data_IF_065816440321
#
_entry.id   IF_065816440321
#
_cell.length_a   1.000
_cell.length_b   1.000
_cell.length_c   1.000
_cell.angle_alpha   90.00
_cell.angle_beta   90.00
_cell.angle_gamma   90.00
#
_symmetry.space_group_name_H-M   'P 1'
#
loop_
_entity.id
_entity.type
_entity.pdbx_description
1 polymer ?
#
# COMPACT_ATOMS: atom_id res chain seq x y z
N UNK A 1 -17.54 3.10 14.57
CA UNK A 1 -16.52 3.34 14.99
C UNK A 1 -15.46 2.19 15.85
N UNK A 2 -15.97 1.35 16.04
CA UNK A 2 -15.12 0.11 16.48
C UNK A 2 -14.70 -1.10 15.50
N UNK A 3 -15.55 -0.96 14.77
CA UNK A 3 -14.89 -1.64 13.39
C UNK A 3 -14.03 -0.89 12.94
N UNK A 4 -14.00 0.06 12.02
CA UNK A 4 -12.81 1.45 11.76
C UNK A 4 -11.29 0.89 12.51
N UNK A 5 -11.36 1.12 14.03
CA UNK A 5 -10.11 0.89 14.33
C UNK A 5 -9.75 -0.20 14.67
N UNK A 6 -10.94 -1.44 14.36
CA UNK A 6 -9.64 -2.93 14.10
C UNK A 6 -9.06 -3.04 12.76
N UNK A 7 -10.14 -2.41 11.70
CA UNK A 7 -9.46 -2.04 10.78
C UNK A 7 -7.61 -1.62 10.20
N UNK A 8 -7.68 -0.45 10.53
CA UNK A 8 -7.09 0.37 10.81
C UNK A 8 -5.65 -0.22 11.52
N UNK A 9 -5.69 -0.99 12.97
CA UNK A 9 -5.30 -1.60 13.81
C UNK A 9 -4.58 -3.38 12.95
N UNK A 10 -5.16 -3.62 12.56
CA UNK A 10 -4.71 -5.05 11.66
C UNK A 10 -3.84 -4.65 10.58
N UNK A 11 -4.22 -2.94 9.90
CA UNK A 11 -3.60 -3.04 9.06
C UNK A 11 -2.14 -2.10 9.32
N UNK A 12 -2.22 -1.56 10.37
CA UNK A 12 -0.59 -1.08 11.16
C UNK A 12 0.16 -2.60 11.87
N UNK A 13 -0.85 -3.37 11.88
CA UNK A 13 0.59 -5.21 12.35
C UNK A 13 0.57 -5.49 11.26
N UNK A 14 0.08 -5.67 10.08
CA UNK A 14 0.65 -6.02 8.75
C UNK A 14 1.50 -5.00 8.65
N UNK A 15 1.60 -4.35 8.16
CA UNK A 15 2.60 -3.06 8.15
C UNK A 15 4.24 -3.30 8.29
N UNK A 16 3.50 -3.92 10.12
CA UNK A 16 4.86 -3.98 11.07
C UNK A 16 5.05 -5.09 10.54
N UNK A 17 4.73 -6.17 10.70
CA UNK A 17 5.10 -7.86 10.41
C UNK A 17 5.28 -8.35 9.08
N UNK A 18 4.52 -7.68 7.82
CA UNK A 18 5.06 -8.15 6.94
C UNK A 18 6.27 -6.85 5.75
N UNK A 19 5.58 -6.27 5.81
CA UNK A 19 6.19 -4.84 5.30
C UNK A 19 7.25 -4.48 5.62
N UNK A 20 7.21 -4.70 7.31
CA UNK A 20 8.71 -3.65 7.91
C UNK A 20 9.97 -4.99 8.22
N UNK A 21 9.43 -6.01 9.17
CA UNK A 21 9.73 -6.95 9.40
C UNK A 21 10.69 -8.08 8.60
N UNK A 22 9.88 -8.25 7.09
CA UNK A 22 10.17 -8.90 6.20
C UNK A 22 11.08 -7.85 5.18
N UNK A 23 11.59 -6.41 5.64
CA UNK A 23 11.70 -5.59 4.87
C UNK A 23 11.24 -5.31 3.40
N UNK A 24 10.20 -5.51 3.47
CA UNK A 24 9.45 -4.94 1.66
C UNK A 24 9.58 -3.83 1.33
N UNK A 25 9.57 -3.06 2.01
CA UNK A 25 9.38 -1.57 1.93
C UNK A 25 10.10 -1.25 3.25
N UNK A 26 11.90 -0.53 2.53
CA UNK A 26 12.63 -0.41 3.57
C UNK A 26 12.38 1.20 4.44
N UNK A 27 11.32 1.91 3.79
CA UNK A 27 11.18 2.92 4.01
C UNK A 27 10.12 3.57 5.15
N UNK A 28 9.15 2.20 5.25
CA UNK A 28 8.32 2.51 6.03
C UNK A 28 8.19 2.25 7.83
N UNK A 29 9.24 1.91 7.98
CA UNK A 29 9.70 1.93 9.47
C UNK A 29 9.73 3.58 10.10
N UNK A 30 10.60 3.89 9.29
CA UNK A 30 10.64 5.61 9.55
C UNK A 30 9.28 6.39 9.84
N UNK A 31 8.39 5.99 9.03
CA UNK A 31 7.28 6.81 8.72
C UNK A 31 6.34 6.29 10.01
N UNK A 32 6.06 4.78 10.02
CA UNK A 32 5.07 4.28 10.73
C UNK A 32 5.97 4.84 12.41
N UNK A 33 7.00 5.27 12.84
CA UNK A 33 7.97 5.55 14.55
C UNK A 33 7.48 6.57 14.27
N UNK A 34 7.39 7.67 13.26
CA UNK A 34 7.59 9.27 13.15
C UNK A 34 5.60 9.33 13.18
N UNK A 35 4.84 9.12 13.21
CA UNK A 35 3.61 9.26 12.95
C UNK A 35 2.91 9.90 11.36
N UNK A 36 4.28 9.49 10.84
CA UNK A 36 3.95 10.33 9.49
C UNK A 36 2.61 9.19 8.40
N UNK A 37 2.34 8.57 8.72
CA UNK A 37 1.57 7.61 8.31
C UNK A 37 -0.13 8.08 8.48
N UNK A 38 -1.16 8.67 7.52
CA UNK A 38 -2.46 8.32 7.89
C UNK A 38 -3.16 7.47 7.18
N UNK A 39 -4.07 7.16 8.26
CA UNK A 39 -5.04 5.86 7.74
C UNK A 39 -6.36 6.39 7.37
N UNK A 40 -7.33 6.26 6.17
CA UNK A 40 -8.66 6.39 5.99
C UNK A 40 -9.68 5.46 5.44
N UNK A 41 -10.61 5.47 6.11
CA UNK A 41 -11.96 4.52 5.51
C UNK A 41 -12.50 4.79 4.28
N UNK A 42 -12.60 4.19 3.27
CA UNK A 42 -13.72 4.62 2.37
C UNK A 42 -14.92 4.61 3.13
N UNK A 43 -15.93 5.97 2.68
CA UNK A 43 -17.05 6.04 3.07
C UNK A 43 -18.31 5.54 2.33
N UNK A 44 -17.98 4.85 1.18
CA UNK A 44 -18.72 3.97 0.06
C UNK A 44 -17.53 3.23 -0.67
N UNK A 45 -18.09 2.36 -1.59
CA UNK A 45 -17.89 1.29 -1.66
C UNK A 45 -18.05 1.76 -3.66
N UNK A 46 -19.00 2.94 -3.62
CA UNK A 46 -18.48 3.15 -5.36
C UNK A 46 -17.25 4.02 -5.81
N UNK A 47 -17.24 3.70 -7.15
CA UNK A 47 -15.84 3.93 -7.85
C UNK A 47 -16.14 5.54 -7.66
N UNK A 48 -16.53 6.40 -7.78
CA UNK A 48 -16.82 7.74 -8.38
C UNK A 48 -16.30 8.35 -6.66
N UNK A 49 -17.09 7.40 -5.50
CA UNK A 49 -17.03 8.20 -4.15
C UNK A 49 -15.69 8.33 -3.69
N UNK A 50 -15.12 7.02 -4.04
CA UNK A 50 -13.66 6.25 -3.65
C UNK A 50 -12.53 7.43 -4.34
N UNK A 51 -12.77 7.84 -5.41
CA UNK A 51 -11.90 8.52 -6.34
C UNK A 51 -11.78 9.87 -5.70
N UNK A 52 -12.87 10.56 -5.68
CA UNK A 52 -13.40 11.44 -4.52
C UNK A 52 -12.41 11.73 -3.39
N UNK A 53 -12.58 10.36 -2.91
CA UNK A 53 -11.77 10.70 -1.49
C UNK A 53 -10.61 10.33 -1.60
N UNK A 54 -10.05 9.74 -2.37
CA UNK A 54 -8.59 9.73 -3.17
C UNK A 54 -8.10 11.11 -2.96
N UNK A 55 -8.75 11.76 -4.10
CA UNK A 55 -8.64 13.08 -4.90
C UNK A 55 -8.32 13.82 -3.33
N UNK A 56 -9.12 13.93 -2.29
CA UNK A 56 -9.34 14.72 -1.02
C UNK A 56 -8.27 14.42 0.02
N UNK A 57 -7.86 13.24 0.13
CA UNK A 57 -6.80 12.84 0.82
C UNK A 57 -5.11 13.55 0.22
N UNK A 58 -4.98 13.15 -1.42
CA UNK A 58 -3.82 14.17 -1.48
C UNK A 58 -3.97 15.73 -1.48
N UNK A 59 -5.12 16.39 -1.80
CA UNK A 59 -5.63 17.78 -1.31
C UNK A 59 -4.75 18.14 0.38
N UNK A 60 -5.42 16.83 1.52
CA UNK A 60 -4.71 17.38 3.05
C UNK A 60 -3.54 16.53 2.82
N UNK A 61 -3.01 15.55 2.44
CA UNK A 61 -1.74 16.10 2.07
C UNK A 61 -1.05 17.32 1.87
N UNK A 62 -0.88 17.84 0.83
CA UNK A 62 -0.48 19.36 0.61
C UNK A 62 -0.71 20.21 1.39
N UNK A 63 -2.08 20.37 1.86
CA UNK A 63 -2.00 21.41 3.06
C UNK A 63 -1.35 20.80 4.45
N UNK A 64 -1.33 19.79 4.46
CA UNK A 64 0.22 18.77 6.10
C UNK A 64 0.80 17.89 5.55
N UNK A 65 1.89 19.17 5.59
CA UNK A 65 3.35 18.35 5.05
C UNK A 65 3.83 16.92 6.28
N UNK A 66 2.96 17.20 7.50
CA UNK A 66 3.39 16.04 8.64
C UNK A 66 2.54 14.46 7.99
N UNK A 67 1.98 14.45 7.14
CA UNK A 67 1.29 13.23 6.68
C UNK A 67 2.30 13.06 5.52
N UNK A 68 3.15 12.07 5.52
CA UNK A 68 4.59 11.89 4.50
C UNK A 68 3.38 10.35 3.92
N UNK A 69 2.99 9.76 4.15
CA UNK A 69 1.84 8.92 2.83
C UNK A 69 0.89 8.91 4.02
N UNK A 70 -0.46 8.18 2.93
CA UNK A 70 -1.70 8.09 3.90
C UNK A 70 -2.18 6.79 2.36
N UNK A 71 -3.11 5.35 3.51
CA UNK A 71 -3.54 4.55 3.15
C UNK A 71 -4.96 4.90 2.86
N UNK A 72 -6.18 4.87 1.79
CA UNK A 72 -7.16 4.84 1.80
C UNK A 72 -7.58 3.25 1.89
N UNK A 73 -8.42 2.88 2.99
CA UNK A 73 -8.53 1.45 3.16
C UNK A 73 -9.59 1.18 2.45
N UNK A 74 -10.41 -0.04 1.65
CA UNK A 74 -11.48 -0.28 0.77
C UNK A 74 -12.21 -1.61 1.60
N UNK A 75 -12.82 -1.82 2.70
CA UNK A 75 -12.89 -2.42 3.44
C UNK A 75 -14.01 -3.56 2.58
N UNK A 76 -14.89 -2.69 2.11
CA UNK A 76 -16.06 -2.80 1.39
C UNK A 76 -16.36 -3.26 -0.32
N UNK A 77 -16.44 -4.38 -0.92
CA UNK A 77 -17.02 -3.55 -2.35
C UNK A 77 -15.49 -4.16 -3.46
N UNK A 78 -14.59 -4.08 -3.27
CA UNK A 78 -13.30 -4.71 -3.46
C UNK A 78 -12.64 -5.53 -3.64
N UNK A 79 -13.28 -6.92 -3.39
CA UNK A 79 -13.04 -8.06 -3.01
C UNK A 79 -12.60 -8.59 -4.56
N UNK A 80 -12.98 -8.39 -5.84
CA UNK A 80 -12.70 -8.69 -6.72
C UNK A 80 -11.22 -8.09 -7.21
N UNK A 81 -10.24 -8.54 -7.66
CA UNK A 81 -9.27 -8.17 -7.88
C UNK A 81 -8.91 -7.52 -9.41
N UNK A 82 -9.87 -7.93 -10.41
CA UNK A 82 -9.74 -7.20 -11.76
C UNK A 82 -10.43 -5.79 -11.94
N UNK A 83 -11.86 -5.88 -10.86
CA UNK A 83 -12.44 -4.43 -10.57
C UNK A 83 -11.73 -3.56 -9.89
N UNK A 84 -11.01 -4.10 -8.79
CA UNK A 84 -10.30 -3.37 -8.18
C UNK A 84 -8.79 -2.62 -8.90
N UNK A 85 -8.36 -3.43 -10.31
CA UNK A 85 -6.74 -2.99 -10.63
C UNK A 85 -7.70 -1.69 -11.89
N UNK A 86 -9.19 -1.73 -12.02
CA UNK A 86 -9.66 -0.59 -13.29
C UNK A 86 -9.74 0.36 -12.02
N UNK A 87 -9.70 0.23 -10.88
CA UNK A 87 -9.68 1.14 -9.82
C UNK A 87 -8.46 2.16 -9.59
N UNK A 88 -7.82 1.23 -9.64
CA UNK A 88 -5.63 1.65 -9.58
C UNK A 88 -5.43 2.47 -10.83
N UNK A 89 -5.99 1.90 -12.22
CA UNK A 89 -5.92 2.82 -13.04
C UNK A 89 -6.54 4.06 -13.21
N UNK A 90 -7.59 3.96 -12.77
CA UNK A 90 -8.24 5.36 -12.34
C UNK A 90 -7.69 6.39 -11.59
N UNK A 91 -6.96 5.67 -10.35
CA UNK A 91 -6.61 6.74 -9.56
C UNK A 91 -4.75 6.95 -10.01
N UNK A 92 -4.23 6.02 -10.56
CA UNK A 92 -2.85 6.82 -11.71
C UNK A 92 -3.45 7.90 -12.21
N UNK A 93 -4.13 7.54 -13.03
CA UNK A 93 -4.98 9.08 -14.39
C UNK A 93 -5.25 10.18 -13.28
N UNK A 94 -6.02 9.91 -12.57
CA UNK A 94 -6.28 11.11 -11.85
C UNK A 94 -4.93 12.06 -10.93
N UNK A 95 -4.12 11.23 -10.71
CA UNK A 95 -2.42 11.95 -9.99
C UNK A 95 -2.47 12.80 -11.65
N UNK A 96 -2.59 12.38 -12.77
CA UNK A 96 -1.50 12.76 -13.88
C UNK A 96 -3.05 14.12 -14.39
N UNK A 97 -4.01 14.13 -14.23
CA UNK A 97 -5.15 14.86 -14.35
C UNK A 97 -5.33 15.99 -13.82
N UNK A 98 -4.76 15.75 -12.21
CA UNK A 98 -4.84 16.98 -11.38
C UNK A 98 -3.58 18.03 -11.19
N UNK A 99 -2.94 17.29 -12.11
CA UNK A 99 -1.42 18.05 -11.43
C UNK A 99 -0.52 17.72 -10.87
N UNK A 100 -0.93 16.52 -10.21
CA UNK A 100 -0.13 15.79 -9.08
C UNK A 100 1.09 14.69 -9.50
N UNK A 101 1.21 14.71 -10.37
CA UNK A 101 2.34 13.81 -11.03
C UNK A 101 3.85 14.64 -10.90
N UNK A 102 4.76 13.58 -10.17
CA UNK A 102 6.02 14.13 -9.31
C UNK A 102 5.72 14.86 -8.35
N UNK A 103 4.68 14.80 -7.55
CA UNK A 103 4.09 15.16 -6.67
C UNK A 103 3.86 14.01 -5.51
N UNK A 104 2.73 13.09 -6.30
CA UNK A 104 2.13 11.76 -5.30
C UNK A 104 2.76 10.80 -6.58
N UNK A 105 3.06 9.85 -6.05
CA UNK A 105 2.82 8.34 -6.52
C UNK A 105 1.81 7.22 -5.92
N UNK A 106 0.91 6.16 -6.29
CA UNK A 106 -0.02 5.56 -5.88
C UNK A 106 0.48 4.05 -5.85
N UNK A 107 0.42 3.61 -4.36
CA UNK A 107 0.90 1.87 -4.47
C UNK A 107 -0.23 1.34 -4.00
N UNK A 108 -0.33 -0.37 -5.17
CA UNK A 108 -1.42 -1.13 -4.80
C UNK A 108 -1.57 -1.96 -4.32
N UNK A 109 -2.20 -2.37 -3.24
CA UNK A 109 -2.20 -3.88 -2.19
C UNK A 109 -3.51 -4.47 -2.30
N UNK A 110 -3.66 -5.45 -2.20
CA UNK A 110 -5.01 -6.69 -2.72
C UNK A 110 -4.99 -7.81 -1.87
N UNK A 111 -6.03 -8.23 -1.32
CA UNK A 111 -5.51 -9.38 -0.32
C UNK A 111 -5.80 -10.43 -1.63
N UNK A 112 -6.40 -10.45 -2.78
CA UNK A 112 -5.92 -11.58 -3.92
C UNK A 112 -5.25 -11.07 -4.92
N UNK A 113 -4.22 -10.01 -4.48
CA UNK A 113 -2.94 -9.57 -5.06
C UNK A 113 -1.83 -10.63 -5.85
N UNK A 114 -2.17 -11.01 -7.06
CA UNK A 114 -1.10 -11.48 -8.03
C UNK A 114 -0.78 -10.63 -8.99
N UNK A 115 0.39 -10.92 -8.82
CA UNK A 115 1.67 -10.68 -10.02
C UNK A 115 1.52 -11.13 -11.49
N UNK A 116 1.26 -10.19 -12.89
CA UNK A 116 1.51 -11.16 -13.70
C UNK A 116 2.56 -11.90 -14.29
N UNK A 117 1.67 -13.25 -14.96
CA UNK A 117 2.09 -14.22 -15.77
C UNK A 117 2.58 -15.12 -14.09
N UNK A 118 2.71 -14.92 -12.91
CA UNK A 118 2.54 -15.17 -11.21
C UNK A 118 1.37 -16.56 -11.25
N UNK A 119 1.93 -17.51 -10.76
CA UNK A 119 0.60 -18.40 -9.94
C UNK A 119 -0.09 -17.80 -8.56
N UNK A 120 -1.10 -18.03 -8.68
CA UNK A 120 -2.21 -17.62 -7.53
C UNK A 120 -1.74 -17.68 -6.07
N UNK A 121 -0.11 -19.08 -6.11
CA UNK A 121 -0.06 -19.50 -4.59
C UNK A 121 1.70 -19.19 -5.09
N UNK A 122 2.07 -18.58 -5.81
CA UNK A 122 3.63 -17.55 -5.70
C UNK A 122 3.89 -16.96 -4.29
N UNK A 123 4.59 -17.14 -3.72
CA UNK A 123 5.06 -16.46 -2.25
C UNK A 123 5.40 -14.88 -2.63
N UNK A 124 5.83 -14.53 -4.16
CA UNK A 124 6.15 -13.32 -4.22
C UNK A 124 4.71 -12.43 -4.47
N UNK A 125 3.68 -13.05 -4.87
CA UNK A 125 2.41 -12.36 -4.04
C UNK A 125 2.22 -11.63 -3.08
N UNK A 126 2.86 -12.50 -1.84
CA UNK A 126 2.25 -11.82 -0.71
C UNK A 126 3.40 -10.64 0.11
N UNK A 127 4.02 -10.32 -1.03
CA UNK A 127 5.04 -8.72 -1.15
C UNK A 127 3.42 -7.50 -1.31
N UNK A 128 2.69 -7.85 -1.99
CA UNK A 128 1.68 -6.76 -2.43
C UNK A 128 0.25 -7.13 -1.72
N UNK A 129 0.13 -8.52 -1.06
CA UNK A 129 -0.95 -8.59 -0.54
C UNK A 129 -1.20 -8.50 1.03
N UNK A 130 -2.48 -7.80 1.04
CA UNK A 130 -2.96 -7.23 2.39
C UNK A 130 -4.06 -7.10 2.62
N UNK A 131 -4.48 -7.22 4.03
CA UNK A 131 -5.58 -7.66 4.92
C UNK A 131 -7.16 -7.27 4.31
N UNK A 132 -6.70 -5.87 3.66
CA UNK A 132 -8.19 -5.36 2.85
C UNK A 132 -7.39 -4.89 1.53
N UNK A 133 -8.54 -4.78 0.73
CA UNK A 133 -8.23 -3.19 -0.81
C UNK A 133 -7.27 -2.38 -0.28
N UNK A 134 -6.47 -1.44 -0.69
CA UNK A 134 -6.38 -0.21 -0.42
C UNK A 134 -5.57 0.47 -1.56
N UNK A 135 -5.45 1.64 -1.22
CA UNK A 135 -4.54 2.87 -2.20
C UNK A 135 -3.54 3.57 -1.53
N UNK A 136 -2.95 2.95 -1.28
CA UNK A 136 -1.75 3.92 -0.59
C UNK A 136 -0.65 5.05 -1.69
N UNK A 137 -1.12 6.27 -0.93
CA UNK A 137 0.11 7.55 -1.58
C UNK A 137 0.78 7.39 -1.19
N UNK A 138 1.97 8.05 -1.75
CA UNK A 138 3.32 8.74 -0.80
C UNK A 138 3.28 9.70 -1.75
N UNK A 139 4.53 10.67 -1.07
CA UNK A 139 4.91 11.68 -1.94
C UNK A 139 6.08 11.37 -2.65
N UNK A 140 6.26 11.43 -3.52
CA UNK A 140 7.86 11.36 -4.13
C UNK A 140 9.29 12.21 -3.70
N UNK A 141 8.97 13.29 -3.47
CA UNK A 141 10.02 13.81 -2.80
C UNK A 141 10.46 13.24 -1.54
N UNK A 142 9.45 12.53 -0.52
CA UNK A 142 9.98 11.81 0.81
C UNK A 142 10.55 10.65 0.21
N UNK A 143 9.96 10.10 -0.87
CA UNK A 143 10.64 8.66 -1.52
C UNK A 143 12.26 8.89 -1.87
N UNK A 144 12.29 9.67 -2.57
CA UNK A 144 13.59 10.60 -3.68
C UNK A 144 14.55 10.18 -2.29
N UNK A 145 14.64 11.74 -1.68
CA UNK A 145 15.02 11.81 -0.26
C UNK A 145 15.25 10.21 0.17
N UNK A 146 14.32 9.05 0.49
CA UNK A 146 14.67 8.83 1.36
C UNK A 146 15.59 7.26 0.43
N UNK A 147 15.83 7.41 -1.01
CA UNK A 147 16.67 6.73 -1.73
C UNK A 147 17.76 7.62 -1.83
N UNK A 148 17.71 8.48 -1.52
CA UNK A 148 19.92 9.32 -1.47
C UNK A 148 20.08 8.77 -0.66
N UNK A 149 19.71 8.43 0.74
CA UNK A 149 20.37 7.61 1.85
C UNK A 149 20.64 6.21 1.94
N UNK A 150 19.50 5.75 1.25
CA UNK A 150 19.44 4.55 1.22
C UNK A 150 21.10 3.52 0.76
N UNK A 151 21.52 2.65 1.31
CA UNK A 151 22.55 1.65 1.60
C UNK A 151 22.57 0.83 0.04
N UNK A 152 21.78 0.47 -0.32
CA UNK A 152 21.88 -0.67 -1.87
C UNK A 152 21.36 0.25 -3.26
N UNK A 153 20.78 -0.43 -3.84
CA UNK A 153 20.23 0.09 -5.07
C UNK A 153 18.74 -0.16 -4.73
N UNK A 154 17.95 0.86 -5.02
CA UNK A 154 16.91 1.07 -4.98
C UNK A 154 16.28 0.29 -5.94
N UNK A 155 16.40 -0.11 -7.24
CA UNK A 155 15.90 -0.90 -8.37
C UNK A 155 16.00 -2.11 -7.92
N UNK A 156 16.73 -2.94 -7.16
CA UNK A 156 16.42 -4.13 -6.45
C UNK A 156 15.75 -4.40 -5.81
N UNK A 157 14.88 -3.47 -4.97
CA UNK A 157 14.35 -3.61 -4.14
C UNK A 157 13.05 -4.65 -4.74
N UNK A 158 12.11 -4.67 -5.59
CA UNK A 158 11.09 -5.26 -6.21
C UNK A 158 11.57 -6.82 -6.14
N UNK A 159 13.19 -7.47 -7.03
CA UNK A 159 13.23 -8.06 -6.84
C UNK A 159 13.93 -9.01 -5.60
N UNK A 160 14.54 -8.21 -4.48
CA UNK A 160 14.71 -8.85 -3.31
C UNK A 160 13.30 -9.43 -2.84
N UNK A 161 12.57 -8.41 -2.88
CA UNK A 161 11.55 -8.59 -2.08
C UNK A 161 10.77 -10.16 -3.02
N UNK A 162 10.43 -10.09 -3.88
CA UNK A 162 10.44 -11.70 -4.69
C UNK A 162 11.23 -12.63 -4.54
N UNK A 163 12.06 -12.55 -4.36
CA UNK A 163 13.42 -13.70 -4.23
C UNK A 163 13.08 -13.62 -2.41
N UNK A 164 13.32 -13.51 -1.99
CA UNK A 164 13.19 -13.51 0.17
C UNK A 164 11.83 -13.93 0.14
N UNK A 165 10.85 -13.48 -0.75
CA UNK A 165 9.44 -14.24 -0.52
C UNK A 165 9.17 -15.70 -1.26
N UNK A 166 10.04 -16.00 -1.88
CA UNK A 166 10.25 -17.08 -2.52
C UNK A 166 10.84 -17.90 -2.03
N UNK A 167 12.14 -17.26 -1.44
CA UNK A 167 13.03 -18.50 -0.62
C UNK A 167 12.25 -18.29 0.78
N UNK A 168 11.22 -18.24 1.17
CA UNK A 168 10.52 -18.24 2.60
C UNK A 168 9.94 -19.30 2.08
N UNK A 169 8.60 -19.48 0.96
CA UNK A 169 8.45 -20.29 0.18
C UNK A 169 6.68 -19.84 1.13
N UNK A 170 5.73 -20.36 0.66
CA UNK A 170 4.39 -20.31 0.43
C UNK A 170 4.04 -20.20 1.86
N UNK A 171 4.54 -21.63 2.68
CA UNK A 171 3.89 -21.48 4.10
C UNK A 171 4.27 -20.65 5.24
N UNK A 172 5.64 -20.09 5.29
CA UNK A 172 5.83 -19.12 5.47
C UNK A 172 4.90 -17.75 5.75
N UNK A 173 4.81 -17.52 3.86
CA UNK A 173 4.06 -16.34 4.10
C UNK A 173 2.76 -15.73 4.26
N UNK A 174 2.13 -17.63 4.49
CA UNK A 174 0.76 -17.51 4.52
C UNK A 174 0.67 -17.39 5.88
N UNK A 175 1.63 -18.05 6.94
CA UNK A 175 1.30 -18.14 8.51
C UNK A 175 1.77 -16.76 9.08
N UNK A 176 2.54 -15.67 8.39
CA UNK A 176 2.79 -14.23 8.46
C UNK A 176 1.55 -13.55 8.24
N UNK A 177 1.00 -13.75 6.93
CA UNK A 177 -0.47 -12.67 6.94
C UNK A 177 -1.79 -13.15 7.58
N UNK A 178 -1.82 -14.22 7.84
CA UNK A 178 -2.43 -14.66 8.71
C UNK A 178 -2.63 -14.26 10.29
N UNK A 179 -1.74 -14.04 10.65
CA UNK A 179 -1.07 -13.37 11.77
C UNK A 179 -1.07 -11.76 11.94
N UNK A 180 -1.53 -11.52 10.85
CA UNK A 180 -1.74 -9.93 10.68
C UNK A 180 -2.98 -9.90 10.33
N UNK A 181 -4.23 -10.53 10.34
CA UNK A 181 -5.50 -10.97 10.23
C UNK A 181 -6.38 -10.51 11.49
#
# INVERSE_FOLDING_TARGET
MQEAHQIIQQTRQWIQNVVIDCNFCPFAAREMERNSVYFELAASSAAADILLQFFTLMEKMEEDSRIETAFLLLPEGWDDFLLYLDLVEKAEKLIEEQDFEGIFQVASFHPNYQFDGCPIDDPANFTNRSPYPMLHILREESVEKALEFYPGDPEEIPERNVRFAREKGLAYMKSLYLKAR
#
